data_IF_473351633141
#
_entry.id   IF_473351633141
#
_cell.length_a   1.000
_cell.length_b   1.000
_cell.length_c   1.000
_cell.angle_alpha   90.00
_cell.angle_beta   90.00
_cell.angle_gamma   90.00
#
_symmetry.space_group_name_H-M   'P 1'
#
loop_
_entity.id
_entity.type
_entity.pdbx_description
1 polymer ?
#
# COMPACT_ATOMS: atom_id res chain seq x y z
N UNK A 1 10.69 22.67 16.51
CA UNK A 1 9.66 21.51 16.13
C UNK A 1 9.75 20.48 15.84
N UNK A 2 10.28 20.07 15.00
CA UNK A 2 10.87 18.81 14.86
C UNK A 2 11.40 18.01 15.89
N UNK A 3 12.97 18.71 16.04
CA UNK A 3 13.61 17.96 17.30
C UNK A 3 12.63 17.43 18.66
N UNK A 4 11.73 18.69 18.63
CA UNK A 4 10.46 18.28 20.37
C UNK A 4 9.78 16.61 19.57
N UNK A 5 8.99 17.00 18.47
CA UNK A 5 8.45 15.92 18.32
C UNK A 5 9.48 14.51 18.27
N UNK A 6 10.25 14.85 17.18
CA UNK A 6 11.73 13.31 17.55
C UNK A 6 11.79 12.67 18.70
N UNK A 7 12.10 14.02 19.82
CA UNK A 7 12.38 13.20 20.80
C UNK A 7 10.99 12.50 22.06
N UNK A 8 9.96 13.38 21.43
CA UNK A 8 8.76 12.44 22.08
C UNK A 8 8.04 11.45 21.84
N UNK A 9 8.70 11.18 20.45
CA UNK A 9 8.13 9.79 19.65
C UNK A 9 8.87 8.67 19.98
N UNK A 10 10.58 9.27 20.11
CA UNK A 10 11.28 8.47 20.90
C UNK A 10 11.18 7.95 22.25
N UNK A 11 10.99 8.70 23.41
CA UNK A 11 10.62 8.74 24.64
C UNK A 11 9.02 7.37 24.43
N UNK A 12 8.84 7.81 23.81
CA UNK A 12 7.37 6.92 23.80
C UNK A 12 7.98 5.78 23.08
N UNK A 13 8.42 5.48 22.46
CA UNK A 13 8.85 4.03 21.54
C UNK A 13 9.63 3.82 22.46
N UNK A 14 10.76 4.22 23.53
CA UNK A 14 11.28 3.41 24.52
C UNK A 14 10.74 2.72 25.49
N UNK A 15 9.42 3.42 25.81
CA UNK A 15 8.87 2.97 26.94
C UNK A 15 7.91 2.09 26.64
N UNK A 16 7.15 2.04 25.25
CA UNK A 16 6.82 0.88 24.65
C UNK A 16 7.72 -0.22 24.65
N UNK A 17 9.02 -0.18 24.31
CA UNK A 17 9.74 -1.18 23.78
C UNK A 17 10.29 -1.99 25.12
N UNK A 18 10.39 -1.13 26.69
CA UNK A 18 10.17 -1.82 27.72
C UNK A 18 9.71 -2.88 27.89
N UNK A 19 8.36 -3.28 27.60
CA UNK A 19 7.17 -4.46 27.75
C UNK A 19 6.99 -4.59 26.22
N UNK A 20 7.65 -5.14 25.09
CA UNK A 20 7.46 -5.42 23.93
C UNK A 20 5.90 -6.09 23.83
N UNK A 21 4.93 -5.48 23.02
CA UNK A 21 4.00 -6.62 23.31
C UNK A 21 4.29 -7.84 22.14
N UNK A 22 3.38 -8.67 22.43
CA UNK A 22 3.54 -9.94 21.44
C UNK A 22 3.07 -9.62 20.19
N UNK A 23 2.78 -8.41 19.70
CA UNK A 23 2.15 -7.98 18.57
C UNK A 23 2.69 -7.41 17.70
N UNK A 24 3.87 -6.66 18.48
CA UNK A 24 4.65 -5.77 16.90
C UNK A 24 4.77 -6.35 15.81
N UNK A 25 5.36 -7.94 16.07
CA UNK A 25 5.97 -8.83 14.86
C UNK A 25 4.02 -8.53 13.59
N UNK A 26 3.31 -9.06 14.22
CA UNK A 26 2.03 -8.54 13.32
C UNK A 26 1.95 -7.37 12.83
N UNK A 27 1.92 -6.33 14.32
CA UNK A 27 1.77 -4.87 13.59
C UNK A 27 2.36 -4.50 12.43
N UNK A 28 3.79 -5.40 12.20
CA UNK A 28 4.89 -4.60 11.07
C UNK A 28 4.26 -5.44 10.08
N UNK A 29 4.23 -6.55 10.37
CA UNK A 29 3.90 -7.26 8.70
C UNK A 29 2.24 -7.17 8.27
N UNK A 30 1.65 -6.41 9.13
CA UNK A 30 0.34 -5.69 8.88
C UNK A 30 0.51 -4.47 7.87
N UNK A 31 1.33 -3.90 8.58
CA UNK A 31 2.04 -2.41 7.92
C UNK A 31 2.51 -2.40 6.50
N UNK A 32 3.60 -3.29 6.72
CA UNK A 32 4.18 -3.92 5.47
C UNK A 32 3.19 -4.20 4.05
N UNK A 33 2.72 -5.74 4.59
CA UNK A 33 1.70 -6.20 3.35
C UNK A 33 0.63 -5.30 3.33
N UNK A 34 0.08 -3.96 4.21
CA UNK A 34 -0.83 -2.95 3.49
C UNK A 34 -0.23 -2.12 2.96
N UNK A 35 0.67 -1.66 3.07
CA UNK A 35 1.57 -0.59 1.97
C UNK A 35 1.51 -1.08 0.69
N UNK A 36 2.39 -2.73 0.79
CA UNK A 36 2.59 -3.17 -0.66
C UNK A 36 0.95 -3.36 -1.60
N UNK A 37 -0.20 -3.91 -0.74
CA UNK A 37 -1.53 -4.02 -1.27
C UNK A 37 -1.83 -2.93 -1.67
N UNK A 38 -1.44 -2.02 -1.18
CA UNK A 38 -2.22 -0.48 -1.83
C UNK A 38 -1.55 -0.11 -2.74
N UNK A 39 -0.19 0.30 -2.38
CA UNK A 39 1.01 1.03 -3.47
C UNK A 39 1.33 0.47 -4.69
N UNK A 40 2.08 -0.81 -4.41
CA UNK A 40 2.39 -1.49 -5.55
C UNK A 40 1.56 -1.33 -7.02
N UNK A 41 0.79 -1.95 -7.15
CA UNK A 41 -0.01 -1.45 -8.47
C UNK A 41 -0.04 -0.37 -9.30
N UNK A 42 -0.68 0.53 -8.60
CA UNK A 42 -0.56 2.09 -8.59
C UNK A 42 0.59 2.74 -9.27
N UNK A 43 2.15 2.33 -8.55
CA UNK A 43 2.79 3.24 -8.57
C UNK A 43 3.99 2.09 -9.98
N UNK A 44 3.43 0.64 -9.68
CA UNK A 44 3.95 0.00 -11.08
C UNK A 44 3.75 0.48 -11.92
N UNK A 45 2.64 0.48 -12.35
CA UNK A 45 1.28 0.89 -13.51
C UNK A 45 1.47 2.11 -14.03
N UNK A 46 1.16 3.11 -12.71
CA UNK A 46 1.54 4.57 -12.97
C UNK A 46 3.13 5.06 -13.61
N UNK A 47 4.21 4.31 -13.03
CA UNK A 47 5.57 4.06 -14.05
C UNK A 47 5.53 3.83 -15.13
N UNK A 48 5.26 2.58 -15.21
CA UNK A 48 5.90 2.10 -16.92
C UNK A 48 4.47 1.93 -17.49
N UNK A 49 3.18 1.78 -17.40
CA UNK A 49 1.77 2.02 -18.07
C UNK A 49 1.12 3.33 -18.57
N UNK A 50 1.60 3.58 -19.82
CA UNK A 50 0.94 5.02 -20.69
C UNK A 50 -0.81 5.35 -20.10
N UNK A 51 -1.36 3.87 -20.50
CA UNK A 51 -2.77 4.04 -20.01
C UNK A 51 -3.29 3.86 -19.03
N UNK A 52 -2.16 4.06 -17.57
CA UNK A 52 -2.90 4.13 -16.12
C UNK A 52 -3.32 5.24 -15.96
N UNK A 53 -4.05 5.21 -15.36
CA UNK A 53 -5.42 6.00 -14.65
C UNK A 53 -5.62 6.35 -13.30
N UNK A 54 -5.89 7.40 -12.60
CA UNK A 54 -6.24 7.68 -11.05
C UNK A 54 -7.63 6.56 -11.08
N UNK A 55 -8.33 6.71 -11.56
CA UNK A 55 -9.53 5.92 -11.62
C UNK A 55 -9.78 3.90 -11.20
N UNK A 56 -8.21 3.69 -12.04
CA UNK A 56 -7.85 2.21 -11.63
C UNK A 56 -6.93 2.31 -10.64
N UNK A 57 -5.81 3.23 -10.12
CA UNK A 57 -4.98 3.05 -9.07
C UNK A 57 -6.30 3.36 -7.81
N UNK A 58 -7.29 4.08 -7.82
CA UNK A 58 -7.45 4.44 -6.62
C UNK A 58 -8.12 3.01 -6.07
N UNK A 59 -8.89 2.16 -7.53
CA UNK A 59 -9.92 1.23 -7.07
C UNK A 59 -8.66 0.03 -6.72
N UNK A 60 -7.24 0.12 -7.43
CA UNK A 60 -6.26 -1.23 -6.36
C UNK A 60 -6.54 -0.75 -5.28
N UNK A 61 -6.20 0.47 -4.62
CA UNK A 61 -5.69 1.04 -3.46
C UNK A 61 -6.73 0.77 -2.47
N UNK A 62 -8.23 0.79 -2.61
CA UNK A 62 -9.26 0.36 -2.14
C UNK A 62 -9.17 -0.74 -1.39
N UNK A 63 -9.43 -1.62 -3.01
CA UNK A 63 -9.55 -2.81 -2.49
C UNK A 63 -8.21 -3.95 -2.35
N UNK A 64 -7.21 -3.28 -2.24
CA UNK A 64 -5.66 -4.28 -2.23
C UNK A 64 -5.76 -3.95 -0.61
N UNK A 65 -5.88 -2.52 -0.55
CA UNK A 65 -6.47 -2.29 1.60
C UNK A 65 -6.87 -2.93 2.10
N UNK A 66 -8.45 -2.58 1.78
CA UNK A 66 -9.64 -3.47 2.40
C UNK A 66 -10.21 -5.49 2.48
N UNK A 67 -9.04 -5.80 1.36
CA UNK A 67 -9.32 -7.29 1.38
C UNK A 67 -8.20 -7.62 2.06
N UNK A 68 -6.53 -6.81 2.23
CA UNK A 68 -5.20 -7.08 3.02
C UNK A 68 -5.86 -7.01 4.47
N UNK A 69 -6.63 -6.20 4.71
CA UNK A 69 -7.05 -5.89 5.89
C UNK A 69 -7.95 -6.87 6.90
N UNK A 70 -8.89 -7.37 5.90
CA UNK A 70 -9.94 -8.30 5.98
C UNK A 70 -9.04 -9.94 6.28
N UNK A 71 -8.23 -10.22 5.31
CA UNK A 71 -7.37 -11.24 5.39
C UNK A 71 -6.84 -11.68 6.31
N UNK A 72 -5.96 -10.46 6.58
CA UNK A 72 -4.51 -10.38 7.95
C UNK A 72 -5.67 -10.75 9.10
N UNK A 73 -6.57 -9.88 9.60
CA UNK A 73 -7.64 -10.14 10.74
C UNK A 73 -7.89 -10.95 11.12
N UNK A 74 -8.64 -11.92 10.17
CA UNK A 74 -9.06 -13.03 10.29
C UNK A 74 -8.35 -14.19 10.11
N UNK A 75 -6.84 -13.84 9.32
CA UNK A 75 -5.81 -14.48 9.79
C UNK A 75 -6.21 -16.06 8.73
N UNK A 76 -7.35 -14.98 7.77
CA UNK A 76 -7.60 -16.18 6.43
C UNK A 76 -6.20 -16.69 5.34
N UNK A 77 -5.70 -17.72 5.46
CA UNK A 77 -4.73 -18.68 4.62
C UNK A 77 -5.32 -18.85 3.50
N UNK A 78 -5.63 -18.04 2.31
CA UNK A 78 -6.39 -19.30 1.13
C UNK A 78 -5.33 -19.57 0.29
N UNK A 79 -5.46 -21.16 0.49
CA UNK A 79 -4.53 -22.22 -0.46
C UNK A 79 -3.00 -22.58 0.65
N UNK A 80 -3.50 -21.69 1.84
CA UNK A 80 -1.74 -21.36 2.59
C UNK A 80 -0.98 -20.77 2.37
N UNK A 81 -1.57 -19.48 1.31
CA UNK A 81 -0.56 -18.66 1.21
C UNK A 81 -0.70 -17.26 1.97
N UNK A 82 -0.32 -16.30 2.15
CA UNK A 82 -0.04 -15.43 3.32
C UNK A 82 -0.93 -13.90 2.45
N UNK A 83 -2.35 -14.13 3.51
CA UNK A 83 -2.96 -12.61 2.69
C UNK A 83 -2.52 -11.87 1.97
N UNK A 84 -1.52 -11.30 1.91
CA UNK A 84 -0.61 -10.39 0.62
C UNK A 84 -1.07 -10.93 -0.59
N UNK A 85 -1.23 -12.36 -0.67
CA UNK A 85 -1.04 -12.65 -2.23
C UNK A 85 -2.14 -12.62 -2.85
N UNK A 86 -3.49 -12.97 -2.20
CA UNK A 86 -4.59 -13.16 -2.90
C UNK A 86 -4.99 -11.07 -2.82
N UNK A 87 -4.70 -10.95 -1.71
CA UNK A 87 -4.81 -9.18 -2.08
C UNK A 87 -4.11 -8.64 -3.05
N UNK A 88 -3.18 -8.79 -3.21
CA UNK A 88 -2.49 -8.35 -4.50
C UNK A 88 -2.82 -8.70 -5.41
N UNK A 89 -3.49 -10.10 -5.98
CA UNK A 89 -3.93 -10.56 -6.88
C UNK A 89 -5.39 -9.85 -7.40
N UNK A 90 -5.99 -9.43 -6.17
CA UNK A 90 -7.37 -9.10 -6.47
C UNK A 90 -7.25 -7.35 -6.74
N UNK A 91 -6.12 -6.60 -6.09
CA UNK A 91 -6.30 -4.99 -6.22
C UNK A 91 -5.38 -4.59 -7.68
N UNK A 92 -4.68 -5.82 -8.49
CA UNK A 92 -4.60 -5.77 -9.60
C UNK A 92 -5.85 -5.61 -10.70
N UNK A 93 -6.60 -6.62 -10.31
CA UNK A 93 -7.81 -6.75 -11.00
C UNK A 93 -8.72 -5.80 -10.58
N UNK A 94 -8.58 -4.97 -9.81
CA UNK A 94 -9.32 -4.28 -9.67
C UNK A 94 -8.55 -2.84 -10.21
N UNK A 95 -7.55 -2.92 -10.60
CA UNK A 95 -6.84 -1.61 -11.18
C UNK A 95 -6.85 -2.00 -12.83
N UNK A 96 -6.86 -3.43 -13.01
CA UNK A 96 -7.36 -3.07 -14.34
C UNK A 96 -8.96 -3.22 -15.10
N UNK A 97 -10.24 -3.58 -14.24
CA UNK A 97 -11.10 -3.32 -14.12
C UNK A 97 -11.60 -1.48 -13.95
N UNK A 98 -11.03 -0.83 -13.04
CA UNK A 98 -11.15 0.70 -12.62
C UNK A 98 -10.65 1.04 -13.93
N UNK A 99 -9.33 1.02 -14.33
CA UNK A 99 -8.74 1.04 -15.13
C UNK A 99 -9.51 1.29 -16.93
N UNK A 100 -10.01 0.64 -17.06
CA UNK A 100 -11.22 0.27 -18.45
C UNK A 100 -12.24 1.91 -18.25
N UNK A 101 -12.63 2.24 -16.89
CA UNK A 101 -13.40 3.36 -16.83
C UNK A 101 -12.81 4.67 -16.56
N UNK A 102 -11.52 4.59 -16.61
CA UNK A 102 -10.91 5.72 -16.34
C UNK A 102 -10.07 6.48 -17.59
N UNK A 103 -10.03 7.71 -18.22
CA UNK A 103 -9.23 8.36 -19.15
C UNK A 103 -7.73 8.46 -18.90
N UNK A 104 -6.82 8.03 -19.47
CA UNK A 104 -5.40 7.61 -19.59
C UNK A 104 -5.00 8.76 -18.59
N UNK A 105 -4.07 8.91 -17.94
CA UNK A 105 -3.52 10.11 -17.30
C UNK A 105 -2.81 10.87 -18.40
N UNK A 106 -2.42 12.54 -18.39
CA UNK A 106 -1.94 13.11 -18.84
C UNK A 106 -0.52 12.85 -18.74
N UNK A 107 0.31 12.40 -19.43
CA UNK A 107 1.80 12.26 -19.47
C UNK A 107 2.46 13.24 -18.69
N UNK A 108 2.94 12.99 -17.42
CA UNK A 108 3.69 14.11 -17.06
C UNK A 108 4.58 14.91 -17.68
N UNK A 109 4.41 15.91 -18.13
CA UNK A 109 4.90 16.98 -18.86
C UNK A 109 6.59 16.92 -18.46
N UNK A 110 7.86 16.09 -19.32
CA UNK A 110 8.67 15.71 -19.30
C UNK A 110 9.17 17.18 -19.11
N UNK A 111 10.21 17.38 -18.22
CA UNK A 111 10.70 18.86 -17.05
C UNK A 111 11.71 18.90 -18.57
N UNK A 112 11.92 19.57 -19.60
CA UNK A 112 13.16 19.54 -20.57
C UNK A 112 13.78 20.42 -19.80
N UNK A 113 14.49 20.09 -19.21
CA UNK A 113 15.56 20.97 -18.35
C UNK A 113 16.96 21.14 -19.38
N UNK A 114 16.24 22.14 -20.36
CA UNK A 114 16.99 23.33 -21.18
C UNK A 114 18.03 23.64 -20.21
N UNK A 115 19.06 23.57 -20.20
CA UNK A 115 20.34 24.44 -19.74
C UNK A 115 21.86 24.28 -20.50
#
# INVERSE_FOLDING_TARGET
MSATITLLLGALLLLAAWRPPEMIIWLNLLAFGGLEAVFLWPLVLGLYWERANAKGALSAMIVGGVLYAILATFNLQYLGFHPIVPALLLSLLAFLVGNRFGTSAPQAAVLTTDK
#
